data_IF_536382504837
#
_entry.id   IF_536382504837
#
_cell.length_a   1.000
_cell.length_b   1.000
_cell.length_c   1.000
_cell.angle_alpha   90.00
_cell.angle_beta   90.00
_cell.angle_gamma   90.00
#
_symmetry.space_group_name_H-M   'P 1'
#
loop_
_entity.id
_entity.type
_entity.pdbx_description
1 polymer ?
#
# COMPACT_ATOMS: atom_id res chain seq x y z
N UNK A 1 21.39 3.05 13.13
CA UNK A 1 21.26 2.38 11.76
C UNK A 1 19.64 1.59 12.75
N UNK A 2 18.60 1.90 12.09
CA UNK A 2 17.59 0.93 12.56
C UNK A 2 17.63 -0.19 11.82
N UNK A 3 17.73 -1.99 12.15
CA UNK A 3 17.87 -3.11 11.75
C UNK A 3 16.52 -3.50 10.45
N UNK A 4 16.97 -2.98 9.33
CA UNK A 4 16.45 -3.57 8.13
C UNK A 4 16.37 -5.19 8.01
N UNK A 5 17.08 -5.60 8.77
CA UNK A 5 16.76 -7.41 8.68
C UNK A 5 15.29 -7.97 8.56
N UNK A 6 14.49 -7.03 9.41
CA UNK A 6 12.74 -7.26 9.74
C UNK A 6 12.40 -7.30 8.30
N UNK A 7 12.85 -6.58 6.74
CA UNK A 7 12.06 -6.95 5.56
C UNK A 7 12.02 -8.07 5.21
N UNK A 8 12.48 -9.25 5.67
CA UNK A 8 12.58 -10.18 4.62
C UNK A 8 12.06 -10.77 4.08
N UNK A 9 10.82 -10.62 4.51
CA UNK A 9 9.32 -11.41 4.09
C UNK A 9 8.55 -10.34 3.02
N UNK A 10 9.22 -9.34 2.49
CA UNK A 10 8.85 -9.07 0.93
C UNK A 10 9.74 -8.68 0.24
N UNK A 11 9.30 -9.91 -0.93
CA UNK A 11 10.21 -10.00 -2.16
C UNK A 11 8.92 -9.37 -3.46
N UNK A 12 9.53 -8.83 -4.01
CA UNK A 12 8.32 -8.18 -5.22
C UNK A 12 8.75 -9.66 -6.07
N UNK A 13 7.09 -9.92 -6.28
CA UNK A 13 7.23 -11.11 -7.21
C UNK A 13 7.80 -10.53 -8.27
N UNK A 14 8.44 -11.56 -9.17
CA UNK A 14 9.56 -11.44 -9.80
C UNK A 14 8.76 -10.44 -11.71
N UNK A 15 7.31 -10.47 -11.23
CA UNK A 15 6.35 -9.55 -12.24
C UNK A 15 5.92 -8.48 -12.10
N UNK A 16 6.28 -8.22 -10.73
CA UNK A 16 6.34 -6.17 -10.33
C UNK A 16 7.08 -5.56 -11.58
N UNK A 17 6.85 -5.37 -12.78
CA UNK A 17 7.30 -4.03 -13.43
C UNK A 17 6.82 -2.59 -13.01
N UNK A 18 7.57 -2.19 -12.21
CA UNK A 18 8.04 -0.65 -11.44
C UNK A 18 7.92 0.28 -13.02
N UNK A 19 7.23 0.91 -12.85
CA UNK A 19 6.43 2.31 -13.99
C UNK A 19 7.67 2.93 -14.33
N UNK A 20 9.20 3.14 -13.66
CA UNK A 20 10.14 4.00 -14.03
C UNK A 20 9.68 4.99 -14.95
N UNK A 21 9.50 4.61 -16.29
CA UNK A 21 9.20 5.46 -17.37
C UNK A 21 7.89 6.85 -17.07
N UNK A 22 6.92 6.53 -16.61
CA UNK A 22 6.07 6.95 -16.18
C UNK A 22 6.45 8.43 -15.12
N UNK A 23 7.14 7.62 -14.11
CA UNK A 23 8.14 8.69 -12.93
C UNK A 23 9.10 9.36 -13.39
N UNK A 24 9.95 9.05 -14.52
CA UNK A 24 11.17 9.80 -15.17
C UNK A 24 11.69 11.06 -14.73
N UNK A 25 10.55 11.78 -15.33
CA UNK A 25 10.77 13.57 -15.35
C UNK A 25 10.59 14.34 -14.14
N UNK A 26 9.78 12.92 -12.62
CA UNK A 26 10.32 13.17 -11.62
C UNK A 26 11.09 12.68 -10.74
N UNK A 27 11.66 12.01 -11.19
CA UNK A 27 13.07 11.09 -10.88
C UNK A 27 14.16 12.09 -11.14
N UNK A 28 14.31 12.79 -12.58
CA UNK A 28 15.17 13.73 -13.06
C UNK A 28 15.54 14.72 -11.95
N UNK A 29 14.03 15.46 -12.05
CA UNK A 29 13.33 16.46 -11.32
C UNK A 29 14.07 16.20 -9.75
N UNK A 30 14.06 15.70 -8.88
CA UNK A 30 14.44 15.51 -7.56
C UNK A 30 15.73 15.40 -7.85
N UNK A 31 16.62 14.51 -8.73
CA UNK A 31 18.20 14.50 -8.69
C UNK A 31 18.56 15.92 -9.15
N UNK A 32 17.71 16.73 -10.19
CA UNK A 32 18.38 17.92 -10.10
C UNK A 32 18.22 19.11 -8.79
N UNK A 33 16.98 19.32 -8.13
CA UNK A 33 16.78 20.00 -6.37
C UNK A 33 18.00 19.54 -6.15
N UNK A 34 18.21 18.31 -5.76
CA UNK A 34 19.24 17.49 -4.75
C UNK A 34 20.55 18.43 -4.98
N UNK A 35 21.20 18.42 -6.70
CA UNK A 35 22.21 18.61 -6.88
C UNK A 35 22.62 20.14 -6.73
N UNK A 36 21.59 21.03 -6.45
CA UNK A 36 21.52 22.19 -6.70
C UNK A 36 21.58 22.55 -5.16
N UNK A 37 21.42 21.55 -4.54
CA UNK A 37 20.61 22.25 -2.73
C UNK A 37 19.72 23.23 -2.98
N UNK A 38 18.73 22.88 -3.66
CA UNK A 38 17.41 23.34 -3.75
C UNK A 38 16.53 23.05 -2.94
N UNK A 39 15.72 24.16 -2.16
CA UNK A 39 14.46 23.79 -1.46
C UNK A 39 13.49 23.01 -2.42
N UNK A 40 13.29 21.78 -2.28
CA UNK A 40 12.03 21.27 -3.76
C UNK A 40 11.37 19.97 -2.90
N UNK A 41 10.47 19.35 -3.62
CA UNK A 41 9.84 18.27 -3.63
C UNK A 41 10.55 17.55 -3.23
N UNK A 42 10.45 16.19 -1.80
CA UNK A 42 11.47 15.23 -1.51
C UNK A 42 11.01 14.35 -2.72
N UNK A 43 11.26 13.05 -2.78
CA UNK A 43 11.24 11.44 -3.17
C UNK A 43 9.98 11.38 -3.56
N UNK A 44 9.68 11.59 -2.35
CA UNK A 44 8.23 10.74 -1.73
C UNK A 44 7.17 10.40 -2.47
N UNK A 45 6.91 11.54 -3.53
CA UNK A 45 5.49 11.39 -4.38
C UNK A 45 5.77 10.28 -5.66
N UNK A 46 7.15 10.47 -6.25
CA UNK A 46 7.47 9.46 -7.17
C UNK A 46 7.90 8.10 -6.04
N UNK A 47 8.89 8.14 -5.45
CA UNK A 47 8.89 7.06 -4.63
C UNK A 47 8.18 5.66 -3.58
N UNK A 48 7.32 6.79 -3.21
CA UNK A 48 5.79 6.32 -3.06
C UNK A 48 4.93 5.54 -3.98
N UNK A 49 4.91 6.15 -5.26
CA UNK A 49 3.98 5.78 -6.52
C UNK A 49 4.87 4.39 -6.51
N UNK A 50 5.94 4.49 -7.37
CA UNK A 50 6.88 3.43 -7.74
C UNK A 50 6.56 2.00 -6.62
N UNK A 51 6.72 2.33 -5.47
CA UNK A 51 6.92 1.09 -4.03
C UNK A 51 5.52 0.56 -4.43
N UNK A 52 4.17 1.27 -4.37
CA UNK A 52 3.01 0.77 -4.48
C UNK A 52 2.79 0.56 -5.81
N UNK A 53 3.83 0.46 -7.04
CA UNK A 53 3.60 0.21 -8.30
C UNK A 53 1.84 0.83 -8.94
N UNK A 54 1.77 2.03 -8.84
CA UNK A 54 1.25 3.29 -8.74
C UNK A 54 1.70 3.70 -10.40
N UNK A 55 1.47 3.54 -11.46
CA UNK A 55 1.99 4.14 -12.54
C UNK A 55 1.28 5.60 -12.31
N UNK A 56 1.95 6.71 -13.16
CA UNK A 56 1.26 8.35 -13.48
C UNK A 56 -0.47 7.88 -12.89
N UNK A 57 -1.15 8.15 -12.14
CA UNK A 57 -2.34 7.79 -12.40
C UNK A 57 -2.77 9.61 -12.83
N UNK A 58 -2.78 9.07 -14.49
CA UNK A 58 -3.39 9.70 -15.35
C UNK A 58 -4.76 9.72 -14.92
N UNK A 59 -5.77 11.31 -14.41
CA UNK A 59 -6.44 10.87 -14.12
C UNK A 59 -7.45 9.15 -14.42
N UNK A 60 -8.08 9.03 -12.82
CA UNK A 60 -8.33 7.67 -12.84
C UNK A 60 -9.45 7.67 -14.03
N UNK A 61 -9.02 6.33 -15.10
CA UNK A 61 -9.92 5.99 -15.41
C UNK A 61 -11.40 5.82 -15.07
N UNK A 62 -12.02 7.08 -15.34
CA UNK A 62 -13.54 6.54 -14.58
C UNK A 62 -13.99 5.36 -15.21
N UNK A 63 -14.28 4.14 -14.60
CA UNK A 63 -14.56 2.78 -15.12
C UNK A 63 -16.16 3.29 -15.43
N UNK A 64 -16.48 4.29 -15.56
CA UNK A 64 -17.92 4.81 -15.60
C UNK A 64 -19.11 4.73 -14.72
N UNK A 65 -18.57 4.34 -13.44
CA UNK A 65 -19.52 4.53 -12.50
C UNK A 65 -20.42 5.65 -12.22
N UNK A 66 -22.39 5.09 -11.84
CA UNK A 66 -23.10 6.53 -12.19
C UNK A 66 -23.14 6.99 -10.66
N UNK A 67 -23.53 8.39 -10.77
CA UNK A 67 -23.92 9.15 -9.40
C UNK A 67 -24.26 8.13 -8.66
N UNK A 68 -25.17 7.53 -8.81
CA UNK A 68 -26.07 6.63 -8.14
C UNK A 68 -25.15 5.34 -7.18
N UNK A 69 -24.33 4.72 -8.28
CA UNK A 69 -23.64 3.93 -7.60
C UNK A 69 -22.12 4.50 -6.76
N UNK A 70 -21.87 5.35 -7.03
CA UNK A 70 -21.33 5.92 -6.02
C UNK A 70 -21.58 6.66 -5.01
N UNK A 71 -22.83 6.93 -5.01
CA UNK A 71 -23.50 7.73 -3.66
C UNK A 71 -23.87 6.26 -2.98
N UNK A 72 -24.29 4.96 -3.39
CA UNK A 72 -25.13 3.97 -3.08
C UNK A 72 -23.46 3.22 -2.14
N UNK A 73 -22.69 3.30 -2.67
CA UNK A 73 -21.55 2.72 -1.66
C UNK A 73 -20.96 3.61 -1.15
N UNK A 74 -20.64 4.88 -1.19
CA UNK A 74 -20.26 5.92 -0.23
C UNK A 74 -21.32 5.27 1.03
N UNK A 75 -22.63 5.86 0.97
CA UNK A 75 -23.59 5.84 2.14
C UNK A 75 -23.47 4.12 2.77
N UNK A 76 -23.39 3.17 2.35
CA UNK A 76 -22.79 1.76 3.11
C UNK A 76 -21.44 2.53 3.91
N UNK A 77 -20.31 2.77 3.37
CA UNK A 77 -18.99 2.97 4.04
C UNK A 77 -19.20 3.87 5.38
N UNK A 78 -20.27 4.71 5.06
CA UNK A 78 -20.46 5.98 6.35
C UNK A 78 -21.36 5.63 7.28
N UNK A 79 -21.84 4.73 7.38
CA UNK A 79 -22.78 4.13 8.62
C UNK A 79 -22.47 3.15 9.45
N UNK A 80 -22.81 2.72 10.41
CA UNK A 80 -22.02 1.96 11.24
C UNK A 80 -22.19 0.38 10.77
N UNK A 81 -21.54 -0.31 11.01
CA UNK A 81 -20.25 -0.43 11.64
C UNK A 81 -18.84 0.43 11.40
N UNK A 82 -19.10 1.05 10.34
CA UNK A 82 -17.91 2.04 9.30
C UNK A 82 -17.88 3.25 9.92
N UNK A 83 -16.50 3.66 9.93
CA UNK A 83 -15.50 4.61 10.62
C UNK A 83 -15.01 5.61 9.39
N UNK A 84 -14.71 6.64 9.53
CA UNK A 84 -14.08 7.33 8.53
C UNK A 84 -13.85 8.70 9.12
N UNK A 85 -12.62 8.98 8.33
CA UNK A 85 -11.72 9.83 9.74
C UNK A 85 -11.50 11.24 8.39
N UNK A 86 -12.67 11.45 7.31
CA UNK A 86 -12.62 12.50 6.95
C UNK A 86 -12.46 12.43 5.14
N UNK A 87 -11.48 11.34 5.36
CA UNK A 87 -10.56 11.12 3.69
C UNK A 87 -11.36 10.12 3.09
N UNK A 88 -10.50 9.87 2.52
CA UNK A 88 -10.98 8.76 1.22
C UNK A 88 -11.06 7.10 1.83
N UNK A 89 -10.61 6.78 2.86
CA UNK A 89 -10.85 5.64 3.07
C UNK A 89 -12.01 5.72 4.77
N UNK A 90 -12.58 4.52 4.44
CA UNK A 90 -13.53 3.53 5.49
C UNK A 90 -13.20 2.71 6.00
N UNK A 91 -13.01 2.42 7.58
CA UNK A 91 -12.23 1.92 7.83
C UNK A 91 -13.42 0.77 8.88
N UNK A 92 -13.37 -0.38 9.43
CA UNK A 92 -14.22 -0.97 10.45
C UNK A 92 -12.90 -2.54 11.38
N UNK A 93 -13.32 -1.95 12.79
CA UNK A 93 -12.40 -2.65 13.74
C UNK A 93 -13.43 -3.87 14.67
N UNK A 94 -12.67 -5.02 14.21
CA UNK A 94 -13.90 -6.35 14.66
C UNK A 94 -12.87 -6.17 16.20
N UNK A 95 -13.69 -6.75 17.11
CA UNK A 95 -13.08 -6.62 18.32
C UNK A 95 -12.19 -5.81 19.12
N UNK A 96 -12.42 -4.77 18.54
CA UNK A 96 -11.23 -3.28 18.90
C UNK A 96 -11.15 -3.15 20.98
N UNK A 97 -11.94 -3.50 21.13
CA UNK A 97 -11.26 -3.58 22.79
C UNK A 97 -10.74 -4.84 23.31
N UNK A 98 -10.40 -5.95 22.59
CA UNK A 98 -9.32 -6.61 22.92
C UNK A 98 -7.89 -6.15 22.61
N UNK A 99 -7.19 -6.79 23.92
CA UNK A 99 -6.07 -5.93 24.43
C UNK A 99 -5.53 -7.10 22.84
N UNK A 100 -4.03 -5.71 22.30
CA UNK A 100 -3.10 -6.00 21.68
C UNK A 100 -2.15 -6.77 22.93
N UNK A 101 -1.29 -7.70 21.99
CA UNK A 101 0.05 -7.95 22.53
C UNK A 101 1.07 -7.04 22.54
N UNK A 102 1.36 -6.35 24.07
CA UNK A 102 2.06 -4.66 24.87
C UNK A 102 2.98 -5.62 23.35
N UNK A 103 3.84 -4.29 22.87
CA UNK A 103 4.91 -4.31 21.72
C UNK A 103 4.55 -5.26 20.17
N UNK A 104 3.39 -5.27 20.27
CA UNK A 104 3.00 -5.91 18.89
C UNK A 104 3.12 -4.56 17.80
N UNK A 105 3.96 -5.34 16.72
CA UNK A 105 4.01 -4.50 15.27
C UNK A 105 2.42 -4.73 14.57
N UNK A 106 1.71 -3.73 14.21
CA UNK A 106 0.76 -4.04 13.50
C UNK A 106 1.32 -4.43 12.33
N UNK A 107 0.76 -5.72 11.70
CA UNK A 107 1.25 -6.30 10.22
C UNK A 107 -0.47 -5.90 9.58
N UNK A 108 0.08 -5.97 7.98
CA UNK A 108 -0.87 -5.27 6.59
C UNK A 108 -0.43 -6.43 5.80
N UNK A 109 -1.99 -7.07 5.57
CA UNK A 109 -2.38 -7.17 4.37
C UNK A 109 -2.85 -6.26 3.35
N UNK A 110 -2.26 -6.32 2.03
CA UNK A 110 -2.53 -5.43 1.00
C UNK A 110 -3.34 -6.46 -0.11
N UNK A 111 -4.61 -6.10 -0.46
CA UNK A 111 -5.22 -7.00 -1.71
C UNK A 111 -5.85 -5.67 -2.80
N UNK A 112 -5.09 -5.78 -3.71
CA UNK A 112 -4.98 -4.77 -4.85
C UNK A 112 -6.44 -5.77 -5.77
N UNK A 113 -7.58 -5.18 -6.30
CA UNK A 113 -8.61 -5.63 -6.90
C UNK A 113 -8.28 -5.49 -8.39
N UNK A 114 -9.09 -6.59 -9.01
CA UNK A 114 -8.69 -6.32 -10.78
C UNK A 114 -9.55 -5.26 -10.87
N UNK A 115 -9.12 -3.90 -11.83
CA UNK A 115 -8.97 -3.01 -12.23
C UNK A 115 -10.18 -3.11 -13.35
N UNK A 116 -11.33 -3.33 -13.51
CA UNK A 116 -12.47 -3.71 -14.30
C UNK A 116 -13.82 -3.50 -13.50
N UNK A 117 -14.89 -2.54 -14.11
CA UNK A 117 -16.00 -2.29 -13.19
C UNK A 117 -16.91 -3.88 -13.16
N UNK A 118 -16.91 -4.30 -13.60
CA UNK A 118 -17.68 -5.73 -13.37
C UNK A 118 -17.05 -6.34 -12.04
N UNK A 119 -15.56 -6.13 -11.78
CA UNK A 119 -14.81 -6.44 -10.49
C UNK A 119 -15.26 -5.72 -9.63
N UNK A 120 -15.08 -4.39 -9.84
CA UNK A 120 -15.23 -3.61 -8.46
C UNK A 120 -16.69 -3.64 -7.89
N UNK A 121 -18.08 -3.89 -9.42
CA UNK A 121 -19.33 -4.16 -8.87
C UNK A 121 -19.36 -5.14 -7.87
N UNK A 122 -18.65 -6.47 -8.42
CA UNK A 122 -18.73 -7.58 -7.95
C UNK A 122 -17.83 -7.51 -5.80
N UNK A 123 -17.26 -7.06 -6.24
CA UNK A 123 -16.55 -6.44 -4.50
C UNK A 123 -17.60 -5.39 -3.68
N UNK A 124 -18.36 -4.70 -4.38
CA UNK A 124 -19.23 -3.81 -3.83
C UNK A 124 -20.55 -4.22 -3.44
N UNK A 125 -21.03 -5.67 -3.70
CA UNK A 125 -21.85 -6.48 -3.44
C UNK A 125 -21.67 -7.54 -2.28
N UNK A 126 -20.52 -8.20 -2.61
CA UNK A 126 -19.84 -8.93 -1.48
C UNK A 126 -19.22 -8.57 -0.27
N UNK A 127 -18.60 -7.51 -0.42
CA UNK A 127 -17.74 -6.93 0.38
C UNK A 127 -17.93 -7.42 2.08
N UNK A 128 -19.71 -7.54 2.47
CA UNK A 128 -20.53 -7.81 3.88
C UNK A 128 -19.80 -9.03 3.65
N UNK A 129 -19.87 -10.36 3.10
CA UNK A 129 -19.83 -11.46 3.24
C UNK A 129 -17.81 -11.57 3.75
N UNK A 130 -17.22 -10.53 3.16
CA UNK A 130 -16.04 -10.41 3.84
C UNK A 130 -15.82 -9.66 4.88
N UNK A 131 -16.51 -8.92 5.59
CA UNK A 131 -16.75 -8.16 6.79
C UNK A 131 -17.04 -9.59 7.91
N UNK A 132 -17.95 -10.83 7.02
CA UNK A 132 -18.10 -11.58 8.49
C UNK A 132 -17.15 -12.59 8.69
N UNK A 133 -16.41 -12.94 7.56
CA UNK A 133 -15.21 -13.45 7.61
C UNK A 133 -14.35 -13.47 8.85
N UNK A 134 -13.83 -11.50 8.32
CA UNK A 134 -12.79 -11.50 9.21
C UNK A 134 -13.53 -11.19 10.86
N UNK A 135 -14.67 -10.89 10.97
CA UNK A 135 -15.50 -10.72 12.12
C UNK A 135 -14.95 -12.68 12.75
N UNK A 136 -15.52 -13.21 11.57
CA UNK A 136 -15.52 -15.13 12.69
C UNK A 136 -14.06 -15.16 12.58
N UNK A 137 -13.23 -14.88 12.04
CA UNK A 137 -11.58 -15.26 12.30
C UNK A 137 -11.24 -14.44 14.14
N UNK A 138 -11.96 -12.38 13.51
CA UNK A 138 -11.36 -12.12 14.99
C UNK A 138 -11.50 -12.76 16.66
N UNK A 139 -13.27 -13.17 16.13
CA UNK A 139 -13.90 -13.82 17.27
C UNK A 139 -12.92 -15.28 17.78
N UNK A 140 -12.85 -16.33 16.41
CA UNK A 140 -11.85 -17.44 16.35
C UNK A 140 -10.89 -17.25 17.40
N UNK A 141 -10.21 -16.35 17.19
CA UNK A 141 -8.82 -15.88 17.16
C UNK A 141 -8.50 -15.29 18.39
N UNK A 142 -9.78 -14.71 19.27
CA UNK A 142 -9.66 -13.70 20.09
C UNK A 142 -8.53 -12.55 19.71
N UNK A 143 -8.24 -11.87 18.67
CA UNK A 143 -7.49 -11.02 18.27
C UNK A 143 -8.04 -9.98 17.10
N UNK A 144 -8.07 -8.42 17.96
CA UNK A 144 -8.39 -7.43 16.69
C UNK A 144 -8.22 -7.41 15.28
N UNK A 145 -9.01 -7.15 14.60
CA UNK A 145 -8.70 -7.30 13.05
C UNK A 145 -9.10 -5.78 12.30
N UNK A 146 -8.73 -5.01 12.11
CA UNK A 146 -9.14 -4.35 11.21
C UNK A 146 -9.14 -3.68 10.15
N UNK A 147 -9.87 -3.82 8.87
CA UNK A 147 -9.06 -3.17 7.35
C UNK A 147 -9.81 -2.17 6.96
N UNK A 148 -10.16 -1.30 6.17
CA UNK A 148 -10.19 -0.34 5.53
C UNK A 148 -10.02 -0.49 3.54
N UNK A 149 -11.20 0.32 3.13
CA UNK A 149 -11.44 0.41 1.43
C UNK A 149 -11.72 1.95 1.37
N UNK A 150 -11.16 2.42 0.33
CA UNK A 150 -11.73 3.78 -0.32
C UNK A 150 -13.78 3.41 -0.01
N UNK A 151 -13.91 4.78 0.45
CA UNK A 151 -15.61 5.40 0.56
C UNK A 151 -16.00 5.93 -0.93
N UNK A 152 -14.73 5.75 -2.16
CA UNK A 152 -14.98 6.38 -3.25
C UNK A 152 -15.15 5.25 -4.19
N UNK A 153 -15.69 4.81 -5.06
CA UNK A 153 -15.57 3.93 -6.11
C UNK A 153 -14.64 3.95 -7.21
N UNK A 154 -14.61 5.27 -7.60
CA UNK A 154 -13.26 5.58 -8.86
C UNK A 154 -11.68 5.50 -7.76
N UNK A 155 -11.98 5.81 -6.67
CA UNK A 155 -10.46 5.75 -5.89
C UNK A 155 -10.26 4.48 -5.60
N UNK A 156 -11.67 3.59 -5.30
CA UNK A 156 -11.22 2.05 -5.63
C UNK A 156 -10.47 1.48 -7.09
N UNK A 157 -11.11 2.37 -8.17
CA UNK A 157 -11.14 1.38 -8.96
C UNK A 157 -9.11 2.03 -9.36
N UNK A 158 -8.83 3.09 -8.66
CA UNK A 158 -7.95 3.45 -9.23
C UNK A 158 -6.50 3.12 -8.63
N UNK A 159 -7.12 3.47 -7.51
CA UNK A 159 -5.79 2.80 -6.37
C UNK A 159 -5.26 1.14 -6.17
N UNK A 160 -3.65 1.05 -6.11
CA UNK A 160 -3.63 0.07 -5.91
C UNK A 160 -3.78 -0.76 -4.15
N UNK A 161 -4.12 0.04 -3.98
CA UNK A 161 -3.90 -0.58 -2.15
C UNK A 161 -5.98 -0.84 -1.73
N UNK A 162 -6.69 -1.32 -2.67
CA UNK A 162 -7.97 -1.86 -2.73
C UNK A 162 -8.53 -2.15 -1.39
N UNK A 163 -7.38 -2.54 -0.82
CA UNK A 163 -8.09 -3.29 0.47
C UNK A 163 -6.87 -3.24 1.28
N UNK A 164 -6.91 -2.93 2.77
CA UNK A 164 -6.08 -2.88 3.57
C UNK A 164 -6.14 -3.47 5.47
N UNK A 165 -5.98 -4.84 5.22
CA UNK A 165 -6.23 -5.88 6.03
C UNK A 165 -5.33 -5.44 7.41
N UNK A 166 -5.71 -5.24 8.43
CA UNK A 166 -4.71 -4.99 9.70
C UNK A 166 -4.95 -6.25 10.71
N UNK A 167 -3.67 -6.55 11.43
CA UNK A 167 -3.95 -7.65 12.28
C UNK A 167 -2.26 -7.41 13.00
N UNK A 168 -2.37 -8.16 14.41
CA UNK A 168 -1.48 -7.85 14.83
C UNK A 168 -0.57 -8.68 15.48
N UNK A 169 -0.78 -10.40 15.15
CA UNK A 169 -0.31 -11.61 15.59
C UNK A 169 0.29 -11.85 14.46
N UNK A 170 1.56 -12.41 14.42
CA UNK A 170 2.16 -13.09 13.15
C UNK A 170 1.35 -14.98 12.69
N UNK A 171 1.00 -14.81 13.33
CA UNK A 171 -0.04 -16.52 13.56
C UNK A 171 -1.14 -16.15 12.74
N UNK A 172 -1.38 -15.28 12.36
CA UNK A 172 -3.05 -14.44 11.81
C UNK A 172 -2.31 -14.61 10.54
N UNK A 173 -1.31 -14.20 10.17
CA UNK A 173 -0.88 -13.88 8.88
C UNK A 173 -1.30 -15.08 7.59
N UNK A 174 -1.40 -16.50 8.07
CA UNK A 174 -2.03 -17.50 6.85
C UNK A 174 -3.52 -17.59 7.10
N UNK A 175 -4.52 -17.21 8.69
CA UNK A 175 -5.38 -17.48 8.58
C UNK A 175 -5.94 -16.21 7.84
N UNK A 176 -5.70 -14.82 7.72
CA UNK A 176 -6.09 -13.70 7.02
C UNK A 176 -5.46 -13.73 5.53
N UNK A 177 -5.33 -14.45 5.03
CA UNK A 177 -4.75 -14.70 3.55
C UNK A 177 -5.99 -15.85 3.40
N UNK A 178 -5.95 -16.91 3.66
CA UNK A 178 -6.90 -17.94 3.71
C UNK A 178 -8.75 -17.48 3.64
N UNK A 179 -8.47 -16.30 4.30
CA UNK A 179 -9.87 -15.94 4.62
C UNK A 179 -10.29 -14.77 3.92
N UNK A 180 -9.10 -14.65 2.76
CA UNK A 180 -9.71 -13.59 1.91
C UNK A 180 -9.67 -14.61 0.78
N UNK A 181 -8.67 -15.31 0.43
CA UNK A 181 -8.75 -16.10 -0.49
C UNK A 181 -10.17 -17.23 -0.91
N UNK A 182 -11.11 -17.56 0.37
CA UNK A 182 -11.93 -18.05 0.52
C UNK A 182 -13.25 -17.21 -0.25
N UNK A 183 -12.97 -15.86 0.78
CA UNK A 183 -13.93 -14.92 0.12
C UNK A 183 -13.59 -14.58 -1.52
N UNK A 184 -12.67 -14.62 -1.75
CA UNK A 184 -12.25 -14.92 -3.82
C UNK A 184 -13.09 -15.65 -3.94
N UNK A 185 -13.07 -16.98 -3.47
CA UNK A 185 -13.36 -18.00 -4.26
C UNK A 185 -14.82 -18.52 -4.38
N UNK A 186 -15.50 -17.93 -3.58
CA UNK A 186 -16.83 -17.72 -3.14
C UNK A 186 -17.72 -16.43 -4.01
N UNK A 187 -17.32 -15.34 -4.12
CA UNK A 187 -17.46 -14.30 -4.80
C UNK A 187 -17.46 -14.07 -6.23
N UNK A 188 -16.50 -14.76 -6.77
CA UNK A 188 -15.44 -14.50 -7.85
C UNK A 188 -14.98 -13.22 -8.08
N UNK A 189 -14.81 -12.61 -6.85
CA UNK A 189 -14.02 -11.24 -7.20
C UNK A 189 -12.19 -11.64 -7.08
N UNK A 190 -11.85 -10.79 -8.48
CA UNK A 190 -10.23 -11.21 -8.84
C UNK A 190 -9.61 -10.30 -8.01
N UNK A 191 -8.71 -10.29 -8.09
CA UNK A 191 -7.75 -9.71 -7.62
C UNK A 191 -6.29 -9.16 -8.44
N UNK A 192 -5.58 -7.82 -8.56
CA UNK A 192 -5.09 -7.97 -9.79
C UNK A 192 -3.67 -9.15 -9.83
N UNK A 193 -2.29 -8.88 -10.40
CA UNK A 193 -1.43 -9.96 -10.26
C UNK A 193 -0.29 -9.56 -9.16
N UNK A 194 -0.22 -8.27 -8.96
CA UNK A 194 0.52 -6.97 -7.85
C UNK A 194 0.09 -7.38 -6.62
N UNK A 195 -1.18 -8.24 -6.32
CA UNK A 195 -1.92 -8.38 -4.89
C UNK A 195 -0.98 -9.34 -4.16
N UNK A 196 -0.91 -9.31 -2.77
CA UNK A 196 -1.03 -9.87 -1.85
C UNK A 196 0.43 -9.76 -1.01
N UNK A 197 1.14 -8.30 -0.48
CA UNK A 197 2.19 -8.48 0.07
C UNK A 197 1.84 -7.72 1.30
N UNK A 198 2.51 -8.55 2.41
CA UNK A 198 2.20 -8.33 3.48
C UNK A 198 3.64 -6.91 4.10
N UNK A 199 2.97 -6.15 4.70
CA UNK A 199 3.82 -5.10 5.30
C UNK A 199 3.73 -4.99 7.01
N UNK A 200 5.13 -4.02 7.73
CA UNK A 200 4.78 -4.17 8.89
C UNK A 200 4.66 -2.57 9.23
N UNK A 201 3.75 -1.79 9.80
CA UNK A 201 4.20 -0.91 10.32
C UNK A 201 5.01 -0.60 11.39
N UNK A 202 5.65 0.41 11.32
CA UNK A 202 6.53 0.97 12.12
C UNK A 202 5.59 0.84 13.69
N UNK A 203 4.44 1.39 13.46
CA UNK A 203 3.80 2.12 14.37
C UNK A 203 2.67 1.08 14.96
N UNK A 204 2.41 0.98 16.83
CA UNK A 204 1.84 -0.27 17.06
C UNK A 204 0.19 0.74 16.86
N UNK A 205 0.15 1.77 16.65
CA UNK A 205 -1.42 2.35 16.30
C UNK A 205 -1.83 2.76 15.30
N UNK A 206 -2.53 2.47 14.48
CA UNK A 206 -3.00 3.71 13.21
C UNK A 206 -3.75 4.53 13.92
N UNK A 207 -3.20 5.99 13.22
CA UNK A 207 -3.36 7.33 13.53
C UNK A 207 -2.82 8.62 14.21
N UNK A 208 -1.90 7.63 14.97
CA UNK A 208 -0.96 8.72 16.16
C UNK A 208 0.05 9.29 15.16
N UNK A 209 -0.15 9.47 14.14
CA UNK A 209 0.86 10.45 13.14
C UNK A 209 2.49 9.72 13.02
N UNK A 210 2.20 8.63 12.98
CA UNK A 210 3.23 7.64 12.89
C UNK A 210 3.26 7.24 10.75
N UNK A 211 4.31 7.21 10.56
CA UNK A 211 4.97 6.58 8.81
C UNK A 211 4.16 5.73 8.81
N UNK A 212 3.18 4.98 7.38
CA UNK A 212 3.03 3.78 6.93
C UNK A 212 4.23 2.97 6.22
N UNK A 213 4.30 1.96 6.17
CA UNK A 213 5.20 1.49 5.82
C UNK A 213 5.49 1.60 4.85
N UNK A 214 5.07 1.98 3.63
CA UNK A 214 5.01 2.20 2.58
C UNK A 214 5.92 3.67 2.53
N UNK A 215 5.22 4.73 2.97
CA UNK A 215 5.88 5.93 3.55
C UNK A 215 6.94 5.60 4.13
N UNK A 216 7.67 4.67 5.15
CA UNK A 216 9.11 4.72 5.76
C UNK A 216 9.95 4.16 4.42
N UNK A 217 9.96 3.08 3.89
CA UNK A 217 9.80 2.45 2.46
C UNK A 217 10.71 3.97 1.74
N UNK A 218 9.99 4.51 1.32
CA UNK A 218 10.23 5.58 0.51
C UNK A 218 11.07 6.92 0.88
N UNK A 219 10.93 7.09 2.35
CA UNK A 219 11.70 8.10 2.76
C UNK A 219 13.16 6.99 2.98
N UNK A 220 13.08 5.70 3.71
CA UNK A 220 14.52 5.32 3.47
C UNK A 220 15.07 5.67 1.79
N UNK A 221 14.61 5.05 0.84
CA UNK A 221 15.05 5.37 -0.30
C UNK A 221 15.43 6.84 -0.62
N UNK A 222 14.90 7.62 -0.03
CA UNK A 222 15.14 9.01 -0.75
C UNK A 222 16.39 9.32 -0.17
N UNK A 223 16.53 8.83 1.32
CA UNK A 223 17.98 9.12 2.62
C UNK A 223 19.00 8.57 1.45
N UNK A 224 18.69 7.43 0.93
CA UNK A 224 20.21 6.75 -0.01
C UNK A 224 20.18 7.24 -1.29
N UNK A 225 19.49 7.55 -1.71
CA UNK A 225 19.45 8.32 -3.48
C UNK A 225 19.92 9.82 -2.93
N UNK A 226 19.40 11.10 -1.84
CA UNK A 226 20.36 11.80 -1.79
C UNK A 226 21.41 11.55 -1.33
N UNK A 227 22.16 10.73 -0.16
CA UNK A 227 23.37 10.69 -0.03
C UNK A 227 24.25 10.26 -1.21
N UNK A 228 23.88 9.41 -2.38
CA UNK A 228 24.56 9.11 -3.44
C UNK A 228 24.42 10.44 -3.96
N UNK A 229 23.64 11.05 -4.25
CA UNK A 229 23.81 12.34 -5.30
C UNK A 229 24.87 13.09 -4.40
N UNK A 230 24.89 13.36 -3.06
CA UNK A 230 25.73 14.65 -2.21
C UNK A 230 27.11 14.01 -2.48
N UNK A 231 27.32 12.58 -2.40
CA UNK A 231 28.58 12.27 -2.58
C UNK A 231 29.28 12.26 -4.00
N UNK A 232 28.22 12.45 -5.16
CA UNK A 232 28.91 12.18 -6.03
C UNK A 232 28.92 13.69 -7.44
N UNK A 233 27.50 14.20 -6.87
CA UNK A 233 27.52 15.38 -7.34
C UNK A 233 27.26 16.03 -9.13
N UNK A 234 27.87 16.30 -10.05
CA UNK A 234 28.27 16.36 -11.21
C UNK A 234 29.29 15.46 -11.95
N UNK A 235 29.82 14.33 -10.98
CA UNK A 235 30.44 13.30 -11.44
C UNK A 235 29.37 12.46 -12.09
N UNK A 236 28.02 12.01 -12.36
CA UNK A 236 27.21 11.57 -12.91
C UNK A 236 26.58 12.78 -13.53
N UNK A 237 25.82 11.85 -14.54
CA UNK A 237 24.79 12.96 -15.12
C UNK A 237 23.28 12.65 -14.19
N UNK A 238 22.80 13.55 -14.90
CA UNK A 238 20.92 13.21 -14.41
C UNK A 238 20.47 11.84 -14.61
N UNK A 239 20.94 11.39 -16.25
CA UNK A 239 20.26 9.86 -16.82
C UNK A 239 21.26 8.66 -16.33
N UNK A 240 22.32 8.77 -15.70
CA UNK A 240 23.03 7.69 -14.52
C UNK A 240 22.52 7.58 -13.66
N UNK A 241 22.15 8.63 -12.70
CA UNK A 241 20.96 8.76 -11.57
C UNK A 241 20.05 7.97 -11.73
N UNK A 242 19.48 8.35 -12.95
CA UNK A 242 18.00 7.39 -13.11
C UNK A 242 18.62 6.38 -13.43
N UNK A 243 19.18 6.34 -14.38
CA UNK A 243 19.47 4.26 -14.39
C UNK A 243 20.17 3.62 -13.35
N UNK A 244 20.50 4.50 -12.17
CA UNK A 244 21.16 3.88 -10.72
C UNK A 244 19.68 3.69 -10.35
N UNK A 245 18.51 4.65 -10.03
CA UNK A 245 17.21 4.77 -9.25
C UNK A 245 16.64 3.02 -9.83
N UNK A 246 16.69 2.96 -11.36
CA UNK A 246 16.30 1.61 -12.11
C UNK A 246 17.06 0.71 -11.18
N UNK A 247 18.00 0.43 -11.50
CA UNK A 247 18.41 -0.65 -10.99
C UNK A 247 18.35 -0.80 -9.27
N UNK A 248 18.82 -0.05 -8.28
CA UNK A 248 18.56 0.34 -6.75
C UNK A 248 17.28 -0.19 -6.45
N UNK A 249 16.42 0.28 -6.92
CA UNK A 249 15.22 0.46 -6.38
C UNK A 249 14.31 -0.96 -6.39
N UNK A 250 14.21 -1.78 -7.19
CA UNK A 250 14.00 -3.30 -7.05
C UNK A 250 14.63 -4.31 -6.06
N UNK A 251 16.33 -3.85 -6.31
CA UNK A 251 16.84 -4.52 -5.33
C UNK A 251 16.76 -3.89 -3.51
N UNK A 252 16.78 -2.55 -3.26
CA UNK A 252 16.18 -1.73 -1.99
C UNK A 252 14.97 -2.38 -1.58
N UNK A 253 13.73 -2.57 -2.43
CA UNK A 253 12.53 -3.19 -2.13
C UNK A 253 12.82 -4.66 -1.95
N UNK A 254 13.47 -5.34 -2.14
CA UNK A 254 13.61 -7.21 -2.09
C UNK A 254 14.72 -7.55 -0.56
N UNK A 255 14.98 -5.94 -0.05
CA UNK A 255 15.97 -6.14 0.88
C UNK A 255 17.26 -6.99 0.51
N UNK A 256 17.71 -6.88 -0.75
CA UNK A 256 19.05 -7.17 -0.89
C UNK A 256 19.77 -6.78 -0.42
N UNK A 257 21.10 -6.90 -0.23
CA UNK A 257 22.01 -5.76 0.03
C UNK A 257 22.96 -5.48 -1.53
N UNK A 258 22.17 -4.46 -1.86
CA UNK A 258 23.21 -3.97 -3.06
C UNK A 258 24.96 -3.43 -2.55
N UNK A 259 25.67 -3.84 -2.84
CA UNK A 259 27.41 -3.36 -2.78
C UNK A 259 27.38 -2.28 -3.99
N UNK A 260 27.75 -1.18 -3.68
CA UNK A 260 28.33 -0.09 -4.51
C UNK A 260 29.92 -0.47 -4.80
#
# INVERSE_FOLDING_TARGET
MKNFKEFKDWSLTENQKLDFDGYKQSILNFIRTIKRNEPGVGAWPFAYGLIRGEGKVGAANSLGFTDDQKRKWKDKLTQSPWTTDGGPWSQINHNSQLKRREGGKTLNYYVTLAKTKENINKFALSFGSLYTLLQSLSDQTSSPISWKTHNNLDALAGDNDSLKIFYYDRDLKQAVEQAVEEWRAKTGVQTSARTHYHGVDASPSPGEGKKSWGQTLADGFEEELTKLIRKHGDQYTDEQYYEWVKKFLPSFLSGSKVSF
#
